data_IF_491186146958
#
_entry.id   IF_491186146958
#
_cell.length_a   1.000
_cell.length_b   1.000
_cell.length_c   1.000
_cell.angle_alpha   90.00
_cell.angle_beta   90.00
_cell.angle_gamma   90.00
#
_symmetry.space_group_name_H-M   'P 1'
#
loop_
_entity.id
_entity.type
_entity.pdbx_description
1 polymer ?
#
# COMPACT_ATOMS: atom_id res chain seq x y z
N UNK A 1 -6.89 6.36 -15.83
CA UNK A 1 -6.07 5.99 -15.47
C UNK A 1 -4.32 5.95 -16.21
N UNK A 2 -3.11 6.46 -15.55
CA UNK A 2 -2.17 6.45 -16.37
C UNK A 2 -2.13 5.09 -16.89
N UNK A 3 -1.50 5.26 -18.44
CA UNK A 3 -1.33 3.44 -18.99
C UNK A 3 -0.09 3.06 -18.49
N UNK A 4 0.78 4.12 -17.36
CA UNK A 4 2.05 2.76 -16.98
C UNK A 4 2.00 3.08 -15.56
N UNK A 5 2.47 2.08 -14.81
CA UNK A 5 2.37 2.09 -13.43
C UNK A 5 3.74 1.97 -13.12
N UNK A 6 4.04 3.31 -12.53
CA UNK A 6 5.69 2.75 -12.20
C UNK A 6 6.08 3.38 -10.67
N UNK A 7 5.07 3.50 -9.79
CA UNK A 7 5.41 3.80 -8.72
C UNK A 7 4.35 3.76 -7.74
N UNK A 8 3.96 2.72 -6.44
CA UNK A 8 3.13 1.69 -5.87
C UNK A 8 3.24 2.60 -4.46
N UNK A 9 2.55 2.26 -3.68
CA UNK A 9 2.21 2.50 -2.64
C UNK A 9 2.49 1.37 -1.93
N UNK A 10 2.83 0.43 -0.71
CA UNK A 10 1.80 -0.09 0.36
C UNK A 10 1.27 0.47 1.48
N UNK A 11 0.26 0.10 1.36
CA UNK A 11 -0.33 0.46 3.23
C UNK A 11 -0.32 -0.58 3.56
N UNK A 12 0.35 -0.71 5.09
CA UNK A 12 -0.31 -1.98 5.54
C UNK A 12 1.29 -3.12 5.17
N UNK A 13 1.97 -4.11 6.34
CA UNK A 13 3.20 -4.85 6.45
C UNK A 13 2.87 -6.10 6.68
N UNK A 14 1.53 -6.60 6.75
CA UNK A 14 1.10 -7.54 7.50
C UNK A 14 1.19 -8.60 6.17
N UNK A 15 0.98 -9.59 6.59
CA UNK A 15 1.14 -10.93 5.82
C UNK A 15 0.90 -10.56 3.95
N UNK A 16 -0.50 -10.18 3.92
CA UNK A 16 -0.54 -10.20 2.40
C UNK A 16 -0.12 -8.65 1.78
N UNK A 17 -0.02 -7.94 2.28
CA UNK A 17 1.09 -6.45 2.19
C UNK A 17 2.58 -7.49 1.58
N UNK A 18 3.31 -7.72 2.42
CA UNK A 18 4.19 -8.29 2.14
C UNK A 18 4.95 -8.65 1.27
N UNK A 19 3.66 -9.44 0.91
CA UNK A 19 3.68 -11.03 -0.42
C UNK A 19 3.17 -10.22 -1.60
N UNK A 20 2.81 -8.81 -1.53
CA UNK A 20 2.32 -8.27 -2.61
C UNK A 20 3.46 -7.27 -2.85
N UNK A 21 4.11 -6.96 -1.84
CA UNK A 21 5.05 -5.84 -2.01
C UNK A 21 6.93 -6.36 -2.41
N UNK A 22 6.57 -7.90 -2.15
CA UNK A 22 8.05 -8.90 -2.21
C UNK A 22 7.65 -9.14 -4.13
N UNK A 23 6.53 -9.23 -4.44
CA UNK A 23 6.27 -9.68 -5.86
C UNK A 23 6.59 -8.66 -6.60
N UNK A 24 5.79 -7.50 -6.07
CA UNK A 24 6.41 -5.78 -6.89
C UNK A 24 8.31 -5.68 -6.92
N UNK A 25 8.41 -6.09 -5.75
CA UNK A 25 9.89 -5.68 -5.83
C UNK A 25 10.56 -6.92 -6.58
N UNK A 26 10.76 -7.89 -6.46
CA UNK A 26 11.03 -9.03 -7.36
C UNK A 26 10.85 -8.60 -8.89
N UNK A 27 10.24 -7.87 -9.25
CA UNK A 27 9.25 -7.63 -10.93
C UNK A 27 10.23 -6.05 -11.01
N UNK A 28 10.34 -5.21 -10.31
CA UNK A 28 11.18 -3.98 -10.58
C UNK A 28 11.28 -3.11 -8.85
N UNK A 29 12.44 -3.36 -8.47
CA UNK A 29 12.96 -2.61 -7.03
C UNK A 29 12.45 -1.13 -6.85
N UNK A 30 12.83 -0.71 -7.96
CA UNK A 30 12.48 0.88 -7.98
C UNK A 30 10.57 1.23 -7.97
N UNK A 31 10.10 0.37 -7.83
CA UNK A 31 8.60 0.74 -8.36
C UNK A 31 7.90 0.26 -7.15
N UNK A 32 8.10 -0.13 -5.58
CA UNK A 32 7.30 -0.39 -4.70
C UNK A 32 8.40 0.47 -3.30
N UNK A 33 7.41 1.02 -2.52
CA UNK A 33 7.46 1.67 -1.48
C UNK A 33 6.14 0.98 -0.47
N UNK A 34 6.79 1.18 0.80
CA UNK A 34 5.97 1.04 2.11
C UNK A 34 5.22 2.36 2.53
N UNK A 35 4.42 2.68 3.05
CA UNK A 35 3.91 4.14 3.48
C UNK A 35 3.84 3.51 5.29
N UNK A 36 4.33 4.04 5.95
CA UNK A 36 3.79 3.82 7.63
C UNK A 36 4.45 5.21 8.59
N UNK A 37 3.79 5.14 9.02
CA UNK A 37 4.10 6.66 10.00
C UNK A 37 4.81 5.78 11.71
N UNK A 38 5.05 6.97 12.13
CA UNK A 38 5.34 6.75 13.64
C UNK A 38 6.14 5.26 13.72
N UNK A 39 6.28 4.25 15.12
CA UNK A 39 6.80 3.43 15.67
C UNK A 39 6.59 2.30 14.03
N UNK A 40 5.92 2.20 13.76
CA UNK A 40 5.53 0.81 12.61
C UNK A 40 6.81 1.41 11.58
N UNK A 41 7.03 2.93 11.10
CA UNK A 41 7.87 3.32 10.01
C UNK A 41 9.18 2.62 11.08
N UNK A 42 9.87 3.15 12.11
CA UNK A 42 10.99 2.74 12.55
C UNK A 42 11.28 1.16 12.79
N UNK A 43 9.75 0.60 13.00
CA UNK A 43 10.17 -1.23 13.08
C UNK A 43 10.61 -1.51 11.91
N UNK A 44 9.94 -1.55 10.36
CA UNK A 44 9.99 -1.55 9.30
C UNK A 44 11.62 -1.61 8.89
N UNK A 45 11.75 -0.02 9.30
CA UNK A 45 13.07 -0.04 8.33
C UNK A 45 14.31 -0.90 9.72
N UNK A 46 14.00 -1.12 11.03
CA UNK A 46 15.01 -1.70 11.63
C UNK A 46 15.03 -3.21 11.32
N UNK A 47 14.00 -3.81 11.02
CA UNK A 47 13.72 -5.42 11.35
C UNK A 47 13.78 -5.80 9.74
N UNK A 48 13.76 -4.62 8.67
CA UNK A 48 13.07 -5.39 7.50
C UNK A 48 12.63 -6.39 7.16
N UNK A 49 12.24 -6.68 6.20
CA UNK A 49 11.43 -7.69 5.72
C UNK A 49 11.83 -9.35 5.31
N UNK A 50 11.32 -10.44 5.66
CA UNK A 50 11.92 -11.54 5.37
C UNK A 50 10.63 -12.60 4.56
N UNK A 51 10.67 -13.22 3.73
CA UNK A 51 9.43 -13.26 2.95
C UNK A 51 9.94 -14.66 2.61
N UNK A 52 9.49 -15.96 3.05
CA UNK A 52 10.46 -17.26 2.79
C UNK A 52 11.47 -17.52 2.64
N UNK A 53 12.18 -16.86 3.87
CA UNK A 53 13.77 -16.88 4.16
C UNK A 53 14.41 -15.93 3.13
N UNK A 54 13.66 -15.45 2.04
CA UNK A 54 14.58 -14.59 1.56
C UNK A 54 14.18 -12.89 2.18
N UNK A 55 15.37 -12.10 2.52
CA UNK A 55 15.27 -10.80 2.81
C UNK A 55 14.83 -9.38 1.58
N UNK A 56 14.31 -8.62 1.92
CA UNK A 56 13.59 -7.74 1.45
C UNK A 56 13.92 -6.58 1.52
N UNK A 57 14.60 -5.72 1.06
CA UNK A 57 15.26 -4.16 1.09
C UNK A 57 13.96 -2.99 0.66
N UNK A 58 12.68 -3.55 0.48
CA UNK A 58 11.75 -2.68 0.11
C UNK A 58 11.70 -1.57 1.02
N UNK A 59 12.10 0.15 0.43
CA UNK A 59 11.75 1.20 1.31
C UNK A 59 10.70 1.69 1.70
N UNK A 60 10.79 1.70 3.38
CA UNK A 60 9.62 2.25 3.95
C UNK A 60 9.70 3.82 3.98
N UNK A 61 8.81 4.54 3.38
CA UNK A 61 8.41 5.91 3.48
C UNK A 61 7.85 6.26 4.85
N UNK A 62 7.33 7.36 5.22
CA UNK A 62 6.29 8.27 6.21
C UNK A 62 5.53 8.81 5.23
N UNK A 63 4.41 9.00 5.80
CA UNK A 63 3.12 9.72 5.08
C UNK A 63 3.45 11.15 4.61
N UNK A 64 4.36 12.26 4.87
CA UNK A 64 4.87 12.93 4.90
C UNK A 64 6.02 13.19 4.49
N UNK A 65 6.73 11.62 3.52
CA UNK A 65 7.69 11.65 3.14
C UNK A 65 7.38 11.77 1.36
N UNK A 66 6.21 11.51 1.10
CA UNK A 66 5.38 11.76 -0.23
C UNK A 66 5.09 12.84 -1.16
N UNK A 67 5.97 13.06 -2.11
CA UNK A 67 6.49 14.35 -2.59
C UNK A 67 5.53 14.43 -4.00
N UNK A 68 5.07 13.36 -3.95
CA UNK A 68 4.58 12.74 -5.35
C UNK A 68 3.43 12.09 -5.48
N UNK A 69 2.31 12.14 -6.42
CA UNK A 69 1.42 10.72 -6.30
C UNK A 69 1.90 9.19 -6.87
N UNK A 70 1.25 8.85 -6.05
CA UNK A 70 1.70 7.16 -6.44
C UNK A 70 0.62 6.69 -7.62
N UNK A 71 1.01 6.07 -8.39
CA UNK A 71 0.02 5.15 -9.70
C UNK A 71 -0.73 4.40 -9.19
N UNK A 72 -0.48 3.97 -8.34
CA UNK A 72 -1.24 2.61 -7.73
C UNK A 72 -1.00 2.04 -6.34
N UNK A 73 -2.03 2.24 -5.00
CA UNK A 73 -1.70 2.39 -3.69
C UNK A 73 -2.39 0.72 -3.35
N UNK A 74 -1.92 0.24 -3.03
CA UNK A 74 -2.69 -0.95 -2.38
C UNK A 74 -2.37 -1.02 -0.66
N UNK A 75 -3.70 -1.49 -0.53
CA UNK A 75 -4.31 -1.34 1.03
C UNK A 75 -4.21 -2.32 1.33
N UNK A 76 -3.61 -2.93 2.63
CA UNK A 76 -3.37 -4.34 3.19
C UNK A 76 -2.97 -4.41 4.82
N UNK A 77 -3.83 -3.60 5.46
CA UNK A 77 -4.04 -3.36 6.85
C UNK A 77 -5.33 -4.22 7.47
N UNK A 78 -4.99 -4.21 8.46
CA UNK A 78 -5.93 -4.96 9.54
C UNK A 78 -7.35 -3.87 9.58
N UNK A 79 -8.63 -4.45 9.48
CA UNK A 79 -10.02 -3.56 9.76
C UNK A 79 -9.82 -2.22 10.75
N UNK A 80 -9.42 -2.50 12.27
CA UNK A 80 -9.22 -1.68 13.41
C UNK A 80 -7.64 -0.44 12.65
N UNK A 81 -7.14 -0.63 12.11
CA UNK A 81 -6.19 0.29 11.50
C UNK A 81 -6.48 1.14 10.01
N UNK A 82 -8.05 0.62 9.23
CA UNK A 82 -8.19 1.37 7.96
C UNK A 82 -8.21 2.77 8.10
N UNK A 83 -8.87 3.46 9.68
CA UNK A 83 -8.81 4.91 9.47
C UNK A 83 -7.55 5.54 9.13
N UNK A 84 -6.32 5.34 10.11
CA UNK A 84 -5.58 5.62 9.97
C UNK A 84 -4.57 5.13 8.69
N UNK A 85 -4.71 4.23 7.92
CA UNK A 85 -4.27 3.92 6.77
C UNK A 85 -4.50 5.35 5.62
N UNK A 86 -6.31 4.98 5.87
CA UNK A 86 -6.78 6.03 4.76
C UNK A 86 -5.92 7.81 5.04
N UNK A 87 -6.28 8.21 6.44
CA UNK A 87 -5.17 9.06 6.65
C UNK A 87 -3.08 9.18 6.23
N UNK A 88 -3.12 8.62 6.20
CA UNK A 88 -1.34 8.12 5.77
C UNK A 88 -1.33 8.03 4.23
N UNK A 89 -2.21 7.30 3.64
CA UNK A 89 -2.18 7.60 1.90
C UNK A 89 -2.49 9.04 1.07
N UNK A 90 -2.80 9.84 2.20
CA UNK A 90 -3.29 11.37 1.78
C UNK A 90 -2.38 11.90 0.71
N UNK A 91 -0.99 11.51 0.95
CA UNK A 91 -0.29 12.50 0.18
C UNK A 91 0.39 11.72 -0.51
N UNK A 92 -0.23 10.16 -1.00
CA UNK A 92 0.22 8.99 -2.11
C UNK A 92 -1.38 9.58 -3.70
N UNK A 93 -1.85 10.09 -3.30
CA UNK A 93 -3.37 10.09 -3.77
C UNK A 93 -3.37 10.98 -4.81
N UNK A 94 -3.63 11.21 -6.28
CA UNK A 94 -3.63 12.19 -7.07
C UNK A 94 -4.87 12.27 -7.88
N UNK A 95 -4.46 12.89 -9.54
CA UNK A 95 -6.09 12.73 -10.34
C UNK A 95 -6.22 11.03 -10.90
N UNK A 96 -4.87 10.92 -11.13
CA UNK A 96 -4.60 9.67 -11.57
C UNK A 96 -4.54 8.16 -11.02
N UNK A 97 -4.40 8.45 -9.64
CA UNK A 97 -4.14 7.29 -8.82
C UNK A 97 -5.29 6.47 -8.56
N UNK A 98 -4.75 4.96 -8.44
CA UNK A 98 -6.00 3.91 -8.67
C UNK A 98 -5.53 3.31 -7.37
N UNK A 99 -6.79 3.33 -6.30
CA UNK A 99 -6.84 2.05 -5.02
C UNK A 99 -7.34 0.90 -5.43
N UNK A 100 -6.43 -0.23 -4.13
CA UNK A 100 -6.84 -1.55 -4.63
C UNK A 100 -6.82 -1.92 -3.07
N UNK A 101 -7.74 -2.75 -2.28
CA UNK A 101 -7.98 -2.67 -0.95
C UNK A 101 -8.39 -4.47 -1.00
N UNK A 102 -6.76 -4.95 -0.81
CA UNK A 102 -6.35 -6.42 -0.51
C UNK A 102 -7.47 -6.90 0.71
N UNK A 103 -8.15 -6.06 1.61
CA UNK A 103 -8.86 -6.63 2.74
C UNK A 103 -9.73 -7.60 2.60
N UNK A 104 -10.44 -8.16 3.28
CA UNK A 104 -11.52 -8.72 3.45
C UNK A 104 -12.69 -7.52 3.76
N UNK A 105 -14.14 -8.27 2.64
CA UNK A 105 -14.76 -7.23 2.83
C UNK A 105 -15.25 -6.44 1.78
N UNK A 106 -15.95 -5.65 1.70
CA UNK A 106 -16.30 -4.48 1.01
C UNK A 106 -16.32 -3.08 0.93
N UNK A 107 -16.49 -3.63 2.75
CA UNK A 107 -16.57 -1.87 3.79
C UNK A 107 -15.16 -1.04 3.51
N UNK A 108 -13.90 -1.71 3.34
CA UNK A 108 -12.87 -1.15 3.11
C UNK A 108 -12.90 -0.29 1.67
N UNK A 109 -13.69 -0.55 0.60
CA UNK A 109 -13.33 0.08 -0.47
C UNK A 109 -14.53 1.28 -0.10
N UNK A 110 -15.45 0.69 0.19
CA UNK A 110 -16.71 1.87 0.52
C UNK A 110 -16.09 3.25 1.41
N UNK A 111 -14.82 3.11 2.50
CA UNK A 111 -14.86 3.79 3.53
C UNK A 111 -13.75 4.78 2.63
N UNK A 112 -12.50 3.58 2.14
CA UNK A 112 -11.80 4.33 0.99
C UNK A 112 -12.25 5.52 0.28
N UNK A 113 -13.26 4.99 -0.82
CA UNK A 113 -13.97 5.71 -1.79
C UNK A 113 -14.45 6.79 -1.24
N UNK A 114 -15.31 6.83 0.04
CA UNK A 114 -15.88 8.04 0.83
C UNK A 114 -14.99 9.29 0.38
N UNK A 115 -13.44 9.11 1.14
CA UNK A 115 -12.77 9.80 1.35
C UNK A 115 -12.03 10.18 0.14
N UNK A 116 -11.42 9.60 -0.94
CA UNK A 116 -10.71 9.90 -2.40
C UNK A 116 -11.47 9.56 -3.20
N UNK A 117 -12.62 9.30 -3.40
CA UNK A 117 -13.73 8.95 -4.50
C UNK A 117 -13.95 7.38 -4.85
N UNK A 118 -14.92 7.18 -5.49
CA UNK A 118 -14.83 5.22 -5.51
C UNK A 118 -14.88 5.55 -6.97
N UNK A 119 -14.32 6.11 -7.96
CA UNK A 119 -14.06 5.89 -9.16
C UNK A 119 -12.60 5.90 -8.99
N UNK A 120 -11.62 6.03 -8.14
CA UNK A 120 -10.33 5.65 -8.10
C UNK A 120 -10.46 4.27 -7.11
N UNK A 121 -11.30 3.80 -6.85
CA UNK A 121 -11.11 2.40 -6.26
C UNK A 121 -11.34 1.34 -6.89
N UNK A 122 -10.45 0.23 -6.82
CA UNK A 122 -11.10 -0.68 -7.92
C UNK A 122 -11.47 -1.90 -6.62
N UNK A 123 -12.37 -3.71 -7.23
CA UNK A 123 -12.91 -3.66 -6.46
C UNK A 123 -11.61 -5.31 -6.07
N UNK A 124 -11.14 -5.93 -5.26
CA UNK A 124 -10.12 -6.86 -5.55
C UNK A 124 -10.48 -7.67 -4.50
N UNK A 125 -10.57 -9.10 -4.75
CA UNK A 125 -10.76 -10.40 -3.97
C UNK A 125 -9.61 -11.30 -4.08
N UNK A 126 -8.96 -11.80 -2.87
CA UNK A 126 -7.53 -12.24 -2.76
C UNK A 126 -8.49 -13.71 -2.53
N UNK A 127 -8.12 -15.05 -3.90
CA UNK A 127 -8.35 -15.97 -3.44
C UNK A 127 -7.08 -17.06 -3.59
N UNK A 128 -6.49 -18.14 -2.26
CA UNK A 128 -6.25 -19.22 -2.48
C UNK A 128 -5.09 -18.54 -1.85
N UNK A 129 -4.70 -17.37 -1.40
CA UNK A 129 -3.01 -16.77 -0.92
C UNK A 129 -3.11 -17.68 1.08
#
# INVERSE_FOLDING_TARGET
MKGIIEKIAVIGAGALGAVYASLLYDMNPRCVSFVAGGERRERLRRAGLIINGKPYNIPVSGPDEWTAPADLIIVAVKNQHLDDAIREMHNCVGAETVIISVMNGIESEARIGAVYGMDRVLYCVSLGI
#
